data_IF_740531188615
#
_entry.id   IF_740531188615
#
_cell.length_a   1.000
_cell.length_b   1.000
_cell.length_c   1.000
_cell.angle_alpha   90.00
_cell.angle_beta   90.00
_cell.angle_gamma   90.00
#
_symmetry.space_group_name_H-M   'P 1'
#
loop_
_entity.id
_entity.type
_entity.pdbx_description
1 polymer ?
#
# COMPACT_ATOMS: atom_id res chain seq x y z
N UNK A 1 5.96 7.32 -13.50
CA UNK A 1 5.63 7.82 -11.73
C UNK A 1 4.47 7.14 -11.03
N UNK A 2 4.89 6.66 -9.85
CA UNK A 2 4.19 5.55 -8.68
C UNK A 2 2.69 6.47 -7.76
N UNK A 3 2.24 6.01 -7.97
CA UNK A 3 0.94 6.37 -6.87
C UNK A 3 1.17 6.40 -5.41
N UNK A 4 1.28 7.28 -4.55
CA UNK A 4 1.99 7.10 -3.53
C UNK A 4 0.82 6.69 -2.27
N UNK A 5 1.12 5.90 -1.66
CA UNK A 5 0.19 4.99 -0.75
C UNK A 5 0.10 6.02 1.04
N UNK A 6 0.82 6.84 0.85
CA UNK A 6 0.73 7.92 2.26
C UNK A 6 0.09 8.53 2.22
N UNK A 7 0.13 9.47 0.93
CA UNK A 7 -0.57 10.13 0.14
C UNK A 7 -2.32 9.84 -0.63
N UNK A 8 -2.39 8.81 -0.45
CA UNK A 8 -3.78 8.32 -1.32
C UNK A 8 -4.63 8.23 0.21
N UNK A 9 -3.99 7.57 1.37
CA UNK A 9 -4.50 7.61 2.76
C UNK A 9 -4.94 9.11 3.34
N UNK A 10 -4.09 10.14 3.42
CA UNK A 10 -4.07 10.97 3.72
C UNK A 10 -5.54 12.04 3.31
N UNK A 11 -5.77 11.64 1.52
CA UNK A 11 -6.49 12.29 0.88
C UNK A 11 -8.07 11.39 1.23
N UNK A 12 -8.16 10.39 1.66
CA UNK A 12 -9.23 9.76 2.09
C UNK A 12 -9.79 10.11 3.28
N UNK A 13 -8.53 9.60 4.24
CA UNK A 13 -8.82 9.30 6.04
C UNK A 13 -8.30 10.75 6.73
N UNK A 14 -7.26 11.56 5.95
CA UNK A 14 -6.57 12.32 6.35
C UNK A 14 -5.83 11.81 7.35
N UNK A 15 -4.78 12.72 8.64
CA UNK A 15 -3.95 11.83 8.76
C UNK A 15 -4.70 11.16 10.57
N UNK A 16 -5.18 10.24 10.40
CA UNK A 16 -5.75 8.87 11.73
C UNK A 16 -4.91 8.03 12.08
N UNK A 17 -5.04 7.74 13.03
CA UNK A 17 -4.14 6.38 13.61
C UNK A 17 -4.88 5.06 14.05
N UNK A 18 -5.30 5.04 13.10
CA UNK A 18 -6.25 3.78 12.45
C UNK A 18 -6.42 2.67 11.36
N UNK A 19 -7.04 1.83 11.19
CA UNK A 19 -7.40 1.30 9.87
C UNK A 19 -8.35 1.99 9.05
N UNK A 20 -8.45 1.86 7.77
CA UNK A 20 -9.48 2.22 7.04
C UNK A 20 -11.07 1.39 6.96
N UNK A 21 -12.13 1.82 7.09
CA UNK A 21 -13.34 1.08 7.18
C UNK A 21 -13.29 0.35 5.33
N UNK A 22 -14.48 -0.15 5.29
CA UNK A 22 -14.91 -0.61 3.85
C UNK A 22 -14.72 0.43 2.85
N UNK A 23 -15.68 1.53 3.15
CA UNK A 23 -16.14 2.37 2.08
C UNK A 23 -14.90 3.11 1.81
N UNK A 24 -13.78 3.31 3.12
CA UNK A 24 -12.55 4.75 2.74
C UNK A 24 -11.40 3.51 1.99
N UNK A 25 -11.31 2.25 2.23
CA UNK A 25 -10.61 1.44 1.22
C UNK A 25 -10.76 0.99 0.02
N UNK A 26 -12.43 1.40 0.01
CA UNK A 26 -12.82 1.40 -1.87
C UNK A 26 -12.78 2.28 -1.92
N UNK A 27 -12.53 3.70 -1.88
CA UNK A 27 -12.39 4.76 -2.02
C UNK A 27 -10.79 5.22 -2.32
N UNK A 28 -10.03 4.49 -1.13
CA UNK A 28 -8.57 4.85 -1.51
C UNK A 28 -8.12 3.85 -3.18
N UNK A 29 -8.95 2.57 -3.65
CA UNK A 29 -8.65 1.91 -4.17
C UNK A 29 -9.07 2.76 -5.53
N UNK A 30 -10.42 3.54 -5.81
CA UNK A 30 -10.49 4.52 -6.68
C UNK A 30 -9.39 5.58 -6.90
N UNK A 31 -8.92 6.03 -6.25
CA UNK A 31 -7.61 6.88 -6.44
C UNK A 31 -6.51 6.18 -7.00
N UNK A 32 -6.17 4.69 -6.81
CA UNK A 32 -5.16 4.32 -7.24
C UNK A 32 -5.50 4.09 -8.55
N UNK A 33 -6.33 2.78 -8.85
CA UNK A 33 -7.34 3.41 -10.19
C UNK A 33 -7.23 4.42 -10.86
N UNK A 34 -7.47 5.87 -10.74
CA UNK A 34 -7.53 6.75 -11.46
C UNK A 34 -5.97 7.17 -11.53
N UNK A 35 -4.81 7.24 -10.70
CA UNK A 35 -3.73 7.32 -11.28
C UNK A 35 -3.05 6.41 -11.82
N UNK A 36 -3.45 5.33 -11.93
CA UNK A 36 -3.05 4.48 -13.09
C UNK A 36 -3.78 4.44 -14.32
N UNK A 37 -5.10 4.85 -14.51
CA UNK A 37 -5.48 5.78 -15.86
C UNK A 37 -4.78 6.84 -16.38
N UNK A 38 -4.02 7.51 -15.60
CA UNK A 38 -3.42 8.73 -15.72
C UNK A 38 -1.98 8.77 -16.04
N UNK A 39 -1.70 6.91 -15.80
CA UNK A 39 -0.39 6.58 -16.50
C UNK A 39 0.93 6.73 -15.46
N UNK A 40 0.25 6.46 -14.51
CA UNK A 40 0.96 5.71 -13.45
C UNK A 40 1.89 4.11 -13.65
N UNK A 41 2.94 4.12 -13.26
CA UNK A 41 3.39 2.39 -13.41
C UNK A 41 2.94 1.63 -12.10
N UNK A 42 2.33 2.18 -11.13
CA UNK A 42 1.87 1.34 -10.13
C UNK A 42 2.17 1.79 -8.64
N UNK A 43 2.43 1.85 -7.73
CA UNK A 43 2.15 2.17 -6.24
C UNK A 43 3.47 2.27 -5.43
N UNK A 44 4.07 2.92 -4.77
CA UNK A 44 4.76 3.00 -3.20
C UNK A 44 4.30 3.40 -2.27
N UNK A 45 4.70 2.37 -1.21
CA UNK A 45 4.40 2.70 -0.01
C UNK A 45 5.80 3.08 1.20
N UNK A 46 5.64 4.05 2.27
CA UNK A 46 6.49 3.96 3.14
C UNK A 46 5.89 3.80 4.63
N UNK A 47 5.89 2.56 5.07
CA UNK A 47 5.17 1.78 6.00
C UNK A 47 6.09 2.13 7.38
N UNK A 48 7.18 2.87 7.01
CA UNK A 48 7.47 3.60 8.71
C UNK A 48 7.20 4.97 8.72
N UNK A 49 6.54 5.67 8.16
CA UNK A 49 6.28 7.07 8.20
C UNK A 49 4.52 7.42 8.38
N UNK A 50 4.14 7.88 8.99
CA UNK A 50 2.62 8.65 8.84
C UNK A 50 1.68 9.41 7.84
N UNK A 51 0.92 8.72 7.26
CA UNK A 51 -0.40 8.13 7.85
C UNK A 51 0.03 6.45 7.64
N UNK A 52 1.03 5.90 6.73
CA UNK A 52 1.15 4.23 6.46
C UNK A 52 1.28 3.44 7.35
N UNK A 53 2.00 3.86 8.40
CA UNK A 53 2.48 3.15 9.92
C UNK A 53 1.41 2.70 10.66
N UNK A 54 0.04 3.36 10.52
CA UNK A 54 -0.70 2.37 10.74
C UNK A 54 -1.89 1.43 9.54
N UNK A 55 -1.18 1.20 8.50
CA UNK A 55 -1.76 0.22 7.38
C UNK A 55 -1.19 -1.36 7.79
N UNK A 56 -2.54 -2.27 7.94
CA UNK A 56 -2.30 -3.52 7.75
C UNK A 56 -1.67 -4.20 6.61
N UNK A 57 -1.59 -5.33 6.82
CA UNK A 57 -0.84 -5.89 5.03
C UNK A 57 -1.47 -5.96 4.32
N UNK A 58 -2.72 -6.35 4.86
CA UNK A 58 -4.37 -6.60 4.04
C UNK A 58 -4.86 -5.57 3.41
N UNK A 59 -4.60 -4.30 3.89
CA UNK A 59 -4.97 -2.83 3.16
C UNK A 59 -3.76 -2.66 1.78
N UNK A 60 -2.25 -2.89 2.40
CA UNK A 60 -1.27 -2.77 1.28
C UNK A 60 -1.57 -3.59 -0.23
N UNK A 61 -2.01 -5.15 0.50
CA UNK A 61 -2.31 -6.04 -0.93
C UNK A 61 -3.46 -5.86 -1.40
N UNK A 62 -4.67 -4.97 -0.57
CA UNK A 62 -5.61 -4.73 -1.46
C UNK A 62 -5.75 -3.43 -2.35
N UNK A 63 -4.81 -2.67 -2.37
CA UNK A 63 -3.99 -1.49 -2.88
C UNK A 63 -3.41 -2.24 -4.12
N UNK A 64 -2.18 -3.33 -3.44
CA UNK A 64 -1.35 -3.60 -4.67
C UNK A 64 -2.10 -4.81 -5.98
N UNK A 65 -3.46 -5.02 -5.46
CA UNK A 65 -4.02 -6.15 -6.61
C UNK A 65 -4.53 -5.09 -7.43
N UNK A 66 -5.22 -4.08 -6.83
CA UNK A 66 -5.33 -2.44 -7.52
C UNK A 66 -5.04 -2.24 -8.95
N UNK A 67 -3.68 -1.80 -8.40
CA UNK A 67 -2.46 -1.60 -9.60
C UNK A 67 -1.98 -2.86 -10.45
N UNK A 68 -2.17 -3.85 -9.99
CA UNK A 68 -1.80 -5.23 -10.51
C UNK A 68 -2.55 -5.61 -11.64
N UNK A 69 -4.10 -5.29 -11.27
CA UNK A 69 -5.26 -5.14 -12.44
C UNK A 69 -4.56 -4.96 -13.76
N UNK A 70 -3.78 -3.67 -13.12
CA UNK A 70 -3.59 -2.73 -15.04
C UNK A 70 -2.04 -2.83 -15.29
N UNK A 71 -1.50 -4.17 -14.45
CA UNK A 71 -0.16 -4.25 -15.43
C UNK A 71 0.83 -3.66 -14.16
N UNK A 72 0.57 -2.70 -12.91
CA UNK A 72 1.56 -2.03 -12.48
C UNK A 72 2.15 -2.58 -11.37
N UNK A 73 3.66 -2.11 -11.02
CA UNK A 73 4.61 -2.69 -9.86
C UNK A 73 3.87 -2.11 -8.29
N UNK A 74 4.17 -2.76 -7.62
CA UNK A 74 4.45 -2.59 -6.50
C UNK A 74 6.22 -2.15 -5.59
N UNK A 75 6.11 -0.82 -5.35
CA UNK A 75 7.18 -0.36 -4.73
C UNK A 75 7.24 -0.55 -3.61
N UNK A 76 8.38 -0.57 -2.22
CA UNK A 76 8.18 -0.09 -0.67
C UNK A 76 9.36 0.40 -0.17
N UNK A 77 9.10 1.27 0.69
CA UNK A 77 10.03 1.82 1.95
C UNK A 77 9.61 0.54 3.37
N UNK A 78 10.36 0.11 3.83
CA UNK A 78 9.95 -1.09 4.35
C UNK A 78 9.18 -0.76 5.69
N UNK A 79 8.64 -1.24 6.39
CA UNK A 79 7.87 -1.16 7.69
C UNK A 79 9.10 -0.69 8.71
N UNK A 80 9.85 -1.62 8.30
CA UNK A 80 11.73 -1.66 9.39
C UNK A 80 12.99 -2.05 8.73
N UNK A 81 13.57 -1.13 8.66
CA UNK A 81 15.17 -1.65 8.50
C UNK A 81 16.14 -2.14 9.13
N UNK A 82 15.80 -1.79 10.70
CA UNK A 82 16.50 -2.38 11.94
C UNK A 82 16.06 -3.30 12.58
N UNK A 83 15.83 -2.98 14.02
CA UNK A 83 15.72 -3.93 14.77
C UNK A 83 14.83 -3.38 15.98
N UNK A 84 13.61 -2.37 15.55
CA UNK A 84 12.83 -0.79 16.58
C UNK A 84 11.88 -1.77 16.65
N UNK A 85 10.89 -1.72 15.78
CA UNK A 85 9.48 -2.73 15.96
C UNK A 85 9.48 -4.20 15.32
N UNK A 86 9.34 -4.42 13.72
CA UNK A 86 8.95 -5.84 13.58
C UNK A 86 10.34 -6.52 13.04
N UNK A 87 11.21 -5.51 12.70
CA UNK A 87 12.98 -6.05 12.41
C UNK A 87 12.72 -6.38 11.01
N UNK A 88 13.72 -6.27 10.58
CA UNK A 88 14.42 -6.11 8.97
C UNK A 88 13.63 -7.24 8.21
N UNK A 89 14.06 -8.35 9.01
CA UNK A 89 13.41 -9.89 8.31
C UNK A 89 12.19 -9.79 8.01
N UNK A 90 11.87 -9.66 9.16
CA UNK A 90 10.05 -9.57 8.84
C UNK A 90 9.18 -8.48 8.22
N UNK A 91 9.75 -7.22 8.28
CA UNK A 91 9.43 -6.45 6.87
C UNK A 91 9.86 -6.88 5.77
N UNK A 92 10.92 -7.34 5.29
CA UNK A 92 10.77 -8.06 3.94
C UNK A 92 10.04 -9.48 3.96
N UNK A 93 9.77 -9.96 4.79
CA UNK A 93 8.76 -11.18 4.40
C UNK A 93 7.12 -10.32 4.08
N UNK A 94 7.25 -9.02 4.89
CA UNK A 94 5.64 -8.92 4.85
C UNK A 94 5.74 -8.06 3.05
N UNK A 95 6.97 -7.21 2.54
CA UNK A 95 6.59 -7.29 1.53
C UNK A 95 7.06 -8.28 -0.14
N UNK A 96 7.16 -9.34 0.81
CA UNK A 96 7.57 -10.71 -0.24
C UNK A 96 5.70 -11.13 -0.25
N UNK A 97 5.08 -11.54 0.68
CA UNK A 97 4.01 -11.48 0.65
C UNK A 97 2.58 -10.75 0.16
N UNK A 98 3.05 -9.69 0.33
CA UNK A 98 2.57 -8.24 -0.38
C UNK A 98 2.67 -8.77 -2.08
N UNK A 99 3.54 -8.73 -2.54
CA UNK A 99 4.08 -9.18 -3.62
C UNK A 99 3.76 -10.72 -4.33
N UNK A 100 3.20 -11.46 -3.78
CA UNK A 100 2.92 -12.78 -3.90
C UNK A 100 1.43 -12.52 -3.65
N UNK A 101 0.95 -12.45 -2.99
CA UNK A 101 -0.93 -12.06 -3.13
C UNK A 101 -1.24 -11.38 -3.81
N UNK A 102 -0.89 -9.98 -4.38
CA UNK A 102 -1.03 -9.43 -5.78
C UNK A 102 -1.37 -9.83 -6.57
N UNK A 103 -0.71 -10.66 -7.19
CA UNK A 103 -1.11 -11.77 -7.91
C UNK A 103 -1.72 -13.15 -8.35
N UNK A 104 -2.45 -13.72 -7.19
CA UNK A 104 -3.53 -14.36 -7.23
C UNK A 104 -4.83 -13.85 -7.14
N UNK A 105 -5.43 -14.82 -8.25
CA UNK A 105 -6.16 -14.48 -8.95
C UNK A 105 -7.46 -14.78 -7.74
N UNK A 106 -8.87 -14.75 -7.38
CA UNK A 106 -9.61 -15.01 -6.61
C UNK A 106 -10.51 -16.20 -7.39
#
# INVERSE_FOLDING_TARGET
MLVGHNAVRHRVMGDVARVPTAEELKAMQGVMEDGMRDGAFGMSTGLVYTPGVFAKTDEVVALAKTVAARGGIYDTHLRDEGNFRTGLVNAVKEALDIGQQRRATA
#
